data_IF_355998782209
#
_entry.id   IF_355998782209
#
_cell.length_a   1.000
_cell.length_b   1.000
_cell.length_c   1.000
_cell.angle_alpha   90.00
_cell.angle_beta   90.00
_cell.angle_gamma   90.00
#
_symmetry.space_group_name_H-M   'P 1'
#
loop_
_entity.id
_entity.type
_entity.pdbx_description
1 polymer ?
#
# COMPACT_ATOMS: atom_id res chain seq x y z
N UNK A 1 -13.34 4.67 -16.45
CA UNK A 1 -13.29 5.09 -14.68
C UNK A 1 -12.01 5.65 -14.44
N UNK A 2 -10.78 5.32 -14.85
CA UNK A 2 -9.71 5.99 -13.93
C UNK A 2 -9.89 7.24 -14.78
N UNK A 3 -10.05 7.81 -15.88
CA UNK A 3 -10.22 8.65 -16.97
C UNK A 3 -11.20 10.35 -16.42
N UNK A 4 -11.96 9.88 -16.16
CA UNK A 4 -13.32 10.35 -14.85
C UNK A 4 -12.58 10.84 -13.57
N UNK A 5 -12.01 10.27 -13.08
CA UNK A 5 -11.30 10.27 -11.59
C UNK A 5 -9.99 11.36 -12.09
N UNK A 6 -9.29 11.28 -12.99
CA UNK A 6 -8.04 12.37 -13.36
C UNK A 6 -8.47 13.59 -13.73
N UNK A 7 -9.93 13.20 -14.77
CA UNK A 7 -10.40 14.59 -15.04
C UNK A 7 -11.15 15.67 -14.11
N UNK A 8 -11.72 15.10 -13.37
CA UNK A 8 -12.17 15.23 -11.78
C UNK A 8 -11.11 15.63 -10.97
N UNK A 9 -10.19 15.38 -10.90
CA UNK A 9 -8.85 16.05 -10.07
C UNK A 9 -8.63 17.18 -10.47
N UNK A 10 -8.06 17.40 -12.16
CA UNK A 10 -7.77 18.29 -12.88
C UNK A 10 -8.89 19.36 -12.88
N UNK A 11 -10.10 18.83 -12.72
CA UNK A 11 -11.06 20.61 -12.65
C UNK A 11 -11.30 20.92 -11.30
N UNK A 12 -10.97 20.18 -9.91
CA UNK A 12 -11.65 20.33 -9.02
C UNK A 12 -10.02 21.60 -8.28
N UNK A 13 -8.80 20.97 -9.03
CA UNK A 13 -7.60 21.73 -8.89
C UNK A 13 -8.03 23.30 -9.68
N UNK A 14 -8.45 23.16 -10.45
CA UNK A 14 -8.75 24.42 -11.39
C UNK A 14 -9.53 25.50 -10.38
N UNK A 15 -10.69 24.71 -10.11
CA UNK A 15 -12.30 25.45 -9.48
C UNK A 15 -11.80 25.95 -7.88
N UNK A 16 -10.51 25.31 -7.33
CA UNK A 16 -10.46 25.55 -6.34
C UNK A 16 -8.68 26.50 -6.44
N UNK A 17 -8.20 26.35 -7.12
CA UNK A 17 -6.76 27.52 -7.08
C UNK A 17 -5.96 26.34 -6.51
N UNK A 18 -6.13 24.92 -6.38
CA UNK A 18 -5.08 24.27 -5.24
C UNK A 18 -4.46 23.34 -6.59
N UNK A 19 -3.46 23.36 -6.42
CA UNK A 19 -2.13 22.56 -7.33
C UNK A 19 -2.04 21.11 -7.28
N UNK A 20 -2.26 20.95 -6.25
CA UNK A 20 -2.04 19.88 -5.07
C UNK A 20 -2.49 18.48 -4.68
N UNK A 21 -3.75 18.77 -4.81
CA UNK A 21 -5.29 17.91 -4.86
C UNK A 21 -4.63 16.24 -4.78
N UNK A 22 -4.15 16.05 -6.31
CA UNK A 22 -3.51 15.11 -6.62
C UNK A 22 -3.05 14.22 -5.60
N UNK A 23 -1.88 14.71 -5.04
CA UNK A 23 -0.89 14.66 -4.02
C UNK A 23 -1.63 13.96 -2.83
N UNK A 24 -2.91 14.69 -2.85
CA UNK A 24 -4.40 13.51 -1.22
C UNK A 24 -4.73 12.13 -1.97
N UNK A 25 -3.84 12.01 -3.23
CA UNK A 25 -4.86 10.14 -4.01
C UNK A 25 -3.76 9.54 -4.69
N UNK A 26 -3.82 8.50 -4.87
CA UNK A 26 -2.96 7.29 -5.60
C UNK A 26 -2.61 7.66 -6.95
N UNK A 27 -3.19 9.03 -7.34
CA UNK A 27 -3.11 9.66 -8.78
C UNK A 27 -1.84 8.99 -9.75
N UNK A 28 -0.80 9.72 -8.96
CA UNK A 28 0.64 9.20 -9.56
C UNK A 28 0.80 7.59 -9.59
N UNK A 29 0.40 6.77 -9.64
CA UNK A 29 0.74 4.96 -9.95
C UNK A 29 -0.92 4.51 -9.99
N UNK A 30 -1.89 5.05 -9.84
CA UNK A 30 -3.57 4.63 -10.47
C UNK A 30 -2.91 4.06 -11.79
N UNK A 31 -2.21 4.21 -12.93
CA UNK A 31 -2.25 3.72 -14.27
C UNK A 31 -1.56 2.34 -14.27
N UNK A 32 -0.49 2.47 -13.07
CA UNK A 32 0.43 0.99 -12.92
C UNK A 32 0.01 0.14 -11.94
N UNK A 33 -0.49 0.55 -11.35
CA UNK A 33 -1.05 -0.18 -10.15
C UNK A 33 -2.61 -0.09 -10.22
N UNK A 34 -2.74 -1.54 -10.18
CA UNK A 34 -4.43 -1.77 -9.88
C UNK A 34 -4.93 -2.10 -8.25
N UNK A 35 -5.49 -0.51 -7.91
CA UNK A 35 -6.01 -0.26 -7.17
C UNK A 35 -7.41 -0.68 -6.07
N UNK A 36 -7.58 -1.99 -7.12
CA UNK A 36 -8.85 -2.31 -6.55
C UNK A 36 -9.01 -2.65 -5.12
N UNK A 37 -10.22 -1.91 -4.59
CA UNK A 37 -10.70 -2.16 -3.04
C UNK A 37 -9.86 -0.95 -2.27
N UNK A 38 -9.07 -0.19 -2.61
CA UNK A 38 -8.64 0.99 -2.18
C UNK A 38 -10.01 2.15 -2.32
N UNK A 39 -10.37 2.69 -0.63
CA UNK A 39 -11.12 3.27 -0.40
C UNK A 39 -12.17 2.77 -1.04
N UNK A 40 -12.71 1.47 -1.15
CA UNK A 40 -14.33 1.08 -1.34
C UNK A 40 -15.16 1.52 -0.29
N UNK A 41 -16.30 2.30 -0.69
CA UNK A 41 -16.81 2.05 0.44
C UNK A 41 -17.70 0.98 0.87
N UNK A 42 -18.26 0.85 2.08
CA UNK A 42 -19.03 0.21 3.12
C UNK A 42 -17.78 -1.39 3.46
N UNK A 43 -16.47 -1.33 3.11
CA UNK A 43 -15.57 -1.74 3.64
C UNK A 43 -15.29 -1.74 5.12
N UNK A 44 -14.69 -2.49 6.01
CA UNK A 44 -14.08 -2.33 7.23
C UNK A 44 -12.86 -0.89 6.71
N UNK A 45 -13.21 0.69 7.48
CA UNK A 45 -12.56 1.14 7.31
C UNK A 45 -11.00 0.97 8.94
N UNK A 46 -10.00 1.19 8.73
CA UNK A 46 -8.73 1.14 9.20
C UNK A 46 -8.06 2.74 9.70
N UNK A 47 -7.94 2.39 11.29
CA UNK A 47 -7.60 4.41 11.76
C UNK A 47 -6.75 4.18 13.03
N UNK A 48 -5.81 4.85 13.15
CA UNK A 48 -4.85 4.40 14.30
C UNK A 48 -5.47 5.30 15.61
N UNK A 49 -5.65 4.56 16.39
CA UNK A 49 -6.11 4.96 17.94
C UNK A 49 -5.91 5.89 18.40
N UNK A 50 -4.80 6.14 17.95
CA UNK A 50 -3.72 7.53 18.90
C UNK A 50 -3.70 8.41 17.63
N UNK A 51 -3.58 8.85 16.55
CA UNK A 51 -3.61 9.76 15.97
C UNK A 51 -5.30 10.14 15.88
N UNK A 52 -6.14 9.38 15.97
CA UNK A 52 -7.54 9.83 16.42
C UNK A 52 -7.60 10.43 18.03
N UNK A 53 -7.22 10.11 19.08
CA UNK A 53 -6.84 10.03 20.28
C UNK A 53 -6.20 11.94 20.73
N UNK A 54 -5.32 12.42 19.55
CA UNK A 54 -4.42 13.44 19.48
C UNK A 54 -5.47 14.53 18.55
N UNK A 55 -5.63 14.08 17.55
CA UNK A 55 -5.95 15.86 16.38
C UNK A 55 -7.16 16.40 17.23
N UNK A 56 -7.08 17.54 16.90
CA UNK A 56 -8.38 17.74 17.27
C UNK A 56 -9.66 18.14 16.35
N UNK A 57 -10.55 18.49 16.52
CA UNK A 57 -11.61 18.23 15.29
C UNK A 57 -11.67 19.17 14.35
N UNK A 58 -11.39 20.30 14.47
CA UNK A 58 -11.04 20.97 13.12
C UNK A 58 -9.80 20.86 12.23
N UNK A 59 -8.58 19.74 12.87
CA UNK A 59 -7.52 19.64 12.15
C UNK A 59 -7.88 17.61 11.61
N UNK A 60 -9.11 17.60 11.53
CA UNK A 60 -9.22 16.14 11.43
C UNK A 60 -9.27 15.69 10.38
N UNK A 61 -7.92 14.55 9.50
CA UNK A 61 -7.81 14.39 8.49
C UNK A 61 -7.39 12.89 8.68
N UNK A 62 -7.60 11.91 8.01
CA UNK A 62 -7.42 10.50 7.86
C UNK A 62 -6.27 10.18 6.35
N UNK A 63 -5.04 9.71 6.95
CA UNK A 63 -4.14 9.42 6.02
C UNK A 63 -4.38 8.36 4.95
N UNK A 64 -4.30 8.59 4.00
CA UNK A 64 -4.41 7.91 2.86
C UNK A 64 -3.82 6.59 2.58
N UNK A 65 -2.42 5.95 3.39
CA UNK A 65 -1.90 4.98 3.68
C UNK A 65 -2.87 4.12 4.39
N UNK A 66 -4.09 4.69 5.09
CA UNK A 66 -4.92 3.89 5.87
C UNK A 66 -5.76 2.75 5.13
N UNK A 67 -6.31 3.26 3.89
CA UNK A 67 -6.69 2.69 3.30
C UNK A 67 -6.07 1.28 2.35
N UNK A 68 -5.22 1.38 2.53
CA UNK A 68 -4.43 0.36 1.76
C UNK A 68 -4.39 -0.91 2.79
N UNK A 69 -5.01 -1.80 2.96
CA UNK A 69 -5.26 -3.26 3.30
C UNK A 69 -4.30 -3.96 4.21
N UNK A 70 -3.15 -3.92 3.39
CA UNK A 70 -1.99 -4.39 3.79
C UNK A 70 -1.10 -3.58 4.98
N UNK A 71 -0.85 -2.12 4.81
CA UNK A 71 -0.60 -1.62 6.31
C UNK A 71 -0.99 -1.90 7.16
N UNK A 72 -0.03 -2.40 8.29
CA UNK A 72 -0.31 -2.96 9.70
C UNK A 72 -0.12 -1.80 11.03
N UNK A 73 0.63 -0.50 10.61
CA UNK A 73 1.08 -0.16 11.97
C UNK A 73 0.80 1.59 11.38
N UNK A 74 0.58 2.47 12.14
CA UNK A 74 0.33 3.54 11.58
C UNK A 74 1.92 4.54 11.54
N UNK A 75 2.34 4.96 10.74
CA UNK A 75 3.52 5.20 10.19
C UNK A 75 3.92 6.83 11.28
N UNK A 76 2.94 7.24 11.89
CA UNK A 76 3.61 8.27 13.44
C UNK A 76 3.57 7.52 14.76
N UNK A 77 2.46 6.78 15.20
CA UNK A 77 2.84 6.35 16.07
C UNK A 77 3.12 4.69 16.46
N UNK A 78 3.49 4.10 15.42
CA UNK A 78 4.06 3.07 14.82
C UNK A 78 3.15 1.59 16.28
N UNK A 79 1.29 2.29 16.47
CA UNK A 79 0.34 1.21 17.19
C UNK A 79 -0.35 0.61 15.36
N UNK A 80 -0.55 -0.82 15.82
CA UNK A 80 -1.66 -1.13 14.87
C UNK A 80 -2.61 -0.69 14.21
N UNK A 81 -2.75 -0.20 13.27
CA UNK A 81 -4.27 0.14 13.12
C UNK A 81 -5.40 -0.89 13.15
N UNK A 82 -6.53 -0.20 13.90
CA UNK A 82 -7.33 -1.19 13.94
C UNK A 82 -8.60 -1.31 12.73
N UNK A 83 -9.66 -1.71 13.29
CA UNK A 83 -10.98 -1.47 12.73
C UNK A 83 -11.99 -1.70 13.22
N UNK A 84 -12.59 -1.78 14.66
CA UNK A 84 -13.38 -2.08 15.54
C UNK A 84 -13.25 -1.48 16.63
N UNK A 85 -14.71 -1.02 17.35
CA UNK A 85 -14.80 -0.39 18.58
C UNK A 85 -14.42 -1.16 19.67
N UNK A 86 -12.86 -0.94 20.41
CA UNK A 86 -12.27 -1.50 21.25
C UNK A 86 -13.68 -1.30 22.49
N UNK A 87 -15.17 -1.03 22.52
CA UNK A 87 -15.73 -0.64 23.32
C UNK A 87 -16.91 -1.96 23.70
N UNK A 88 -17.26 -2.09 22.27
CA UNK A 88 -18.42 -2.90 22.06
C UNK A 88 -18.33 -3.67 20.69
N UNK A 89 -16.91 -3.86 20.40
CA UNK A 89 -16.47 -4.88 19.22
C UNK A 89 -16.94 -4.56 17.53
N UNK A 90 -18.04 -3.88 17.40
CA UNK A 90 -17.98 -2.83 15.84
C UNK A 90 -17.33 -2.89 15.22
N UNK A 91 -17.81 -3.56 14.01
CA UNK A 91 -16.53 -2.84 12.75
C UNK A 91 -16.83 -1.76 12.40
N UNK A 92 -15.92 -0.87 12.27
CA UNK A 92 -16.54 0.52 11.42
C UNK A 92 -16.25 0.58 9.83
N UNK A 93 -17.31 1.07 9.26
CA UNK A 93 -17.35 0.93 7.90
C UNK A 93 -16.96 2.35 7.24
N UNK A 94 -16.09 2.65 6.06
CA UNK A 94 -15.80 3.71 5.17
C UNK A 94 -16.80 3.76 4.58
N UNK A 95 -18.06 4.95 5.12
CA UNK A 95 -19.52 4.90 4.64
C UNK A 95 -19.84 6.37 5.14
N UNK A 96 -19.48 7.16 6.47
CA UNK A 96 -19.99 8.38 7.37
C UNK A 96 -18.90 9.32 7.01
N UNK A 97 -19.25 10.73 7.12
CA UNK A 97 -18.19 11.51 7.14
C UNK A 97 -17.48 11.42 8.05
N UNK A 98 -16.04 12.29 7.75
CA UNK A 98 -14.72 12.00 8.11
C UNK A 98 -15.14 12.74 9.68
N UNK A 99 -16.10 13.77 10.33
CA UNK A 99 -16.35 14.05 11.86
C UNK A 99 -17.00 12.50 12.70
N UNK A 100 -18.05 11.99 12.08
CA UNK A 100 -18.52 10.94 12.46
C UNK A 100 -18.08 10.07 12.51
N UNK A 101 -17.06 9.83 11.81
CA UNK A 101 -15.62 8.54 11.80
C UNK A 101 -15.24 8.95 13.24
N UNK A 102 -14.58 9.26 14.21
CA UNK A 102 -14.02 9.33 15.33
C UNK A 102 -15.03 8.99 16.49
N UNK A 103 -16.37 8.45 16.14
CA UNK A 103 -17.27 7.91 17.38
C UNK A 103 -17.67 6.78 16.58
N UNK A 104 -17.68 5.49 17.64
CA UNK A 104 -18.65 4.10 16.79
C UNK A 104 -19.76 4.63 16.43
N UNK A 105 -20.08 4.42 15.64
CA UNK A 105 -21.14 3.65 14.57
C UNK A 105 -22.47 3.21 15.50
N UNK A 106 -22.17 2.04 16.54
CA UNK A 106 -23.13 1.64 16.98
C UNK A 106 -23.02 2.32 18.78
N UNK A 107 -22.06 2.03 19.58
CA UNK A 107 -21.90 2.88 20.63
C UNK A 107 -22.13 4.21 20.82
N UNK A 108 -21.23 5.36 19.96
CA UNK A 108 -21.33 6.26 20.18
C UNK A 108 -19.77 6.96 21.06
N UNK A 109 -19.41 5.43 21.30
CA UNK A 109 -17.97 5.87 22.28
C UNK A 109 -16.26 6.46 21.56
N UNK A 110 -16.15 6.96 21.98
CA UNK A 110 -14.48 7.56 20.95
C UNK A 110 -13.98 6.30 20.41
N UNK A 111 -13.27 6.59 19.31
CA UNK A 111 -12.65 5.92 18.69
C UNK A 111 -11.09 5.86 18.64
N UNK A 112 -10.96 7.14 19.74
CA UNK A 112 -9.42 7.66 19.95
C UNK A 112 -9.07 7.16 21.55
N UNK A 113 -7.95 6.16 21.47
CA UNK A 113 -7.68 5.99 22.72
C UNK A 113 -5.60 5.91 22.23
N UNK A 114 -5.13 5.71 23.65
CA UNK A 114 -3.97 5.53 23.84
C UNK A 114 -3.36 3.72 23.30
N UNK A 115 -2.39 3.98 23.07
CA UNK A 115 -1.99 2.22 22.21
C UNK A 115 -0.64 2.60 22.45
N UNK A 116 -0.10 0.98 22.66
CA UNK A 116 1.12 0.59 22.68
C UNK A 116 2.08 1.06 21.13
N UNK A 117 3.07 0.61 20.74
CA UNK A 117 3.65 0.39 20.07
C UNK A 117 3.70 -0.82 19.65
N UNK A 118 3.18 -1.45 18.02
CA UNK A 118 2.92 -2.73 17.64
C UNK A 118 4.26 -3.28 17.23
N UNK A 119 5.62 -2.13 16.84
CA UNK A 119 6.60 -2.27 16.11
C UNK A 119 6.94 -3.70 16.62
N UNK A 120 7.15 -3.87 18.27
CA UNK A 120 8.21 -5.17 18.56
C UNK A 120 7.08 -6.10 18.31
N UNK A 121 5.89 -6.36 18.26
CA UNK A 121 5.03 -7.74 18.19
C UNK A 121 5.00 -7.79 15.99
N UNK A 122 5.49 -7.11 15.26
CA UNK A 122 5.89 -7.20 13.83
C UNK A 122 6.31 -8.05 13.07
N UNK A 123 6.54 -9.02 12.51
CA UNK A 123 7.78 -9.67 12.08
C UNK A 123 7.87 -8.71 11.34
N UNK A 124 9.40 -9.34 10.42
CA UNK A 124 10.57 -8.80 9.67
C UNK A 124 9.45 -8.01 8.09
N UNK A 125 8.54 -9.48 7.68
CA UNK A 125 7.81 -9.43 6.55
C UNK A 125 6.85 -8.31 6.90
N UNK A 126 6.31 -7.76 7.69
CA UNK A 126 4.84 -7.24 7.91
C UNK A 126 5.88 -5.72 8.26
N UNK A 127 7.14 -5.80 8.85
CA UNK A 127 7.67 -4.46 8.84
C UNK A 127 8.36 -4.02 7.42
N UNK A 128 8.61 -4.80 6.41
CA UNK A 128 8.43 -4.57 5.02
C UNK A 128 7.80 -4.11 4.12
N UNK A 129 6.31 -4.29 4.28
CA UNK A 129 5.31 -4.98 3.59
C UNK A 129 5.61 -3.50 3.77
N UNK A 130 5.21 -2.67 5.15
CA UNK A 130 4.65 -1.16 5.66
C UNK A 130 5.66 -0.45 5.53
N UNK A 131 6.90 -0.48 5.21
CA UNK A 131 7.61 0.42 4.16
C UNK A 131 7.44 0.27 2.47
N UNK A 132 7.13 -0.61 2.33
CA UNK A 132 7.15 -0.98 0.87
C UNK A 132 5.61 0.22 0.53
N UNK A 133 4.52 0.21 1.33
CA UNK A 133 3.06 0.96 0.96
C UNK A 133 3.44 2.29 1.02
N UNK A 134 4.48 2.66 2.48
CA UNK A 134 5.19 4.00 2.68
C UNK A 134 5.72 4.49 1.37
N UNK A 135 6.15 3.94 0.91
CA UNK A 135 7.29 4.19 -0.28
C UNK A 135 6.27 4.72 -1.47
N UNK A 136 4.98 3.94 -1.74
CA UNK A 136 4.27 3.63 -2.84
C UNK A 136 3.45 5.55 -2.33
N UNK A 137 2.42 5.76 -0.65
CA UNK A 137 2.17 6.72 -0.40
C UNK A 137 3.27 7.87 -0.89
N UNK A 138 4.40 7.83 -0.14
CA UNK A 138 5.04 9.04 -0.19
C UNK A 138 5.50 9.99 -1.95
N UNK A 139 5.73 8.66 -2.70
CA UNK A 139 5.31 8.73 -4.13
C UNK A 139 4.30 9.44 -4.67
N UNK A 140 3.34 9.11 -4.13
CA UNK A 140 2.01 9.95 -4.91
C UNK A 140 1.84 11.18 -3.81
N UNK A 141 2.48 11.35 -2.76
CA UNK A 141 2.26 12.27 -1.71
C UNK A 141 3.02 13.58 -2.26
N UNK A 142 3.95 13.12 -3.68
CA UNK A 142 5.34 13.88 -3.67
C UNK A 142 4.64 15.15 -4.68
N UNK A 143 4.36 16.53 -5.05
CA UNK A 143 4.09 17.17 -5.97
C UNK A 143 4.88 17.33 -7.45
N UNK A 144 6.26 16.47 -7.37
CA UNK A 144 7.14 16.43 -8.24
C UNK A 144 7.10 15.18 -8.83
N UNK A 145 6.77 14.13 -8.06
CA UNK A 145 6.43 12.90 -9.37
C UNK A 145 5.28 13.06 -10.19
N UNK A 146 5.91 12.46 -10.92
CA UNK A 146 5.30 12.40 -12.11
C UNK A 146 4.32 10.72 -12.38
N UNK A 147 3.29 11.08 -12.61
CA UNK A 147 2.65 9.38 -12.63
C UNK A 147 3.44 8.55 -13.65
N UNK A 148 3.27 7.48 -12.68
CA UNK A 148 3.62 6.00 -13.85
C UNK A 148 3.40 5.84 -15.13
N UNK A 149 4.14 5.80 -15.87
CA UNK A 149 3.43 4.72 -16.96
C UNK A 149 2.95 3.88 -16.54
N UNK A 150 1.69 3.37 -17.65
CA UNK A 150 0.60 2.04 -17.27
C UNK A 150 1.25 0.86 -17.67
N UNK A 151 2.75 0.59 -18.51
CA UNK A 151 3.82 -0.26 -18.82
C UNK A 151 4.66 -0.39 -17.53
N UNK A 152 4.59 0.10 -16.61
CA UNK A 152 6.27 0.33 -15.93
C UNK A 152 6.09 -1.28 -15.34
N UNK A 153 5.20 -1.70 -14.36
CA UNK A 153 4.99 -2.89 -14.25
C UNK A 153 5.65 -4.20 -15.39
N UNK A 154 5.60 -3.97 -16.46
CA UNK A 154 5.46 -5.03 -17.69
C UNK A 154 7.05 -4.29 -18.40
N UNK A 155 7.71 -3.56 -18.25
CA UNK A 155 8.94 -3.61 -18.49
C UNK A 155 9.85 -3.74 -17.87
N UNK A 156 9.42 -3.68 -15.88
CA UNK A 156 9.96 -4.67 -15.03
C UNK A 156 10.31 -5.97 -15.02
N UNK A 157 9.10 -7.24 -15.61
CA UNK A 157 9.26 -7.77 -15.97
C UNK A 157 9.63 -8.56 -17.00
N UNK A 158 10.34 -7.75 -17.92
CA UNK A 158 10.69 -7.64 -19.57
C UNK A 158 12.17 -7.78 -19.08
N UNK A 159 12.80 -7.13 -17.97
CA UNK A 159 13.82 -6.61 -17.64
C UNK A 159 14.15 -8.34 -17.07
N UNK A 160 13.46 -8.30 -16.10
CA UNK A 160 13.19 -9.75 -15.22
C UNK A 160 13.37 -10.79 -16.06
N UNK A 161 12.75 -10.85 -17.15
CA UNK A 161 13.21 -11.86 -18.24
C UNK A 161 13.97 -12.58 -18.87
N UNK A 162 14.84 -11.39 -19.07
CA UNK A 162 16.30 -11.31 -20.05
C UNK A 162 16.80 -11.77 -18.82
N UNK A 163 17.14 -12.35 -17.68
CA UNK A 163 17.73 -13.21 -16.20
C UNK A 163 17.48 -13.70 -16.22
N UNK A 164 17.67 -15.16 -16.45
CA UNK A 164 16.87 -16.81 -16.38
C UNK A 164 16.58 -17.17 -15.23
N UNK A 165 18.01 -16.68 -14.03
CA UNK A 165 18.29 -17.13 -12.54
C UNK A 165 16.88 -16.31 -11.33
N UNK A 166 16.83 -14.97 -12.29
CA UNK A 166 15.60 -13.97 -11.23
C UNK A 166 14.28 -14.45 -12.31
N UNK A 167 14.31 -14.54 -13.24
CA UNK A 167 13.07 -14.65 -13.90
C UNK A 167 12.07 -16.41 -13.04
N UNK A 168 13.03 -17.32 -12.77
CA UNK A 168 12.56 -18.58 -12.21
C UNK A 168 12.37 -17.81 -10.77
N UNK A 169 12.60 -16.75 -10.11
CA UNK A 169 11.47 -16.61 -8.91
C UNK A 169 10.37 -15.79 -9.11
N UNK A 170 10.24 -15.17 -10.35
CA UNK A 170 8.94 -14.59 -10.63
C UNK A 170 7.64 -15.26 -10.40
N UNK A 171 6.46 -14.68 -9.50
CA UNK A 171 5.50 -15.92 -9.57
C UNK A 171 4.69 -16.44 -10.86
N UNK A 172 4.35 -17.57 -11.14
CA UNK A 172 4.14 -18.87 -12.27
C UNK A 172 2.92 -17.78 -13.22
N UNK A 173 2.20 -17.23 -11.63
CA UNK A 173 0.70 -16.14 -12.50
C UNK A 173 1.18 -15.17 -13.84
N UNK A 174 2.42 -14.52 -13.03
CA UNK A 174 3.31 -13.47 -14.11
C UNK A 174 3.90 -14.25 -15.27
N UNK A 175 4.56 -15.33 -15.06
CA UNK A 175 5.27 -16.05 -16.10
C UNK A 175 4.87 -16.63 -16.83
N UNK A 176 3.35 -17.10 -16.62
CA UNK A 176 2.73 -18.02 -17.73
C UNK A 176 1.57 -16.89 -18.70
N UNK A 177 1.42 -15.40 -18.08
CA UNK A 177 1.24 -14.93 -19.09
C UNK A 177 2.16 -14.15 -20.12
N UNK A 178 2.85 -13.36 -19.66
CA UNK A 178 4.28 -13.65 -20.60
C UNK A 178 4.41 -14.43 -21.86
N UNK A 179 4.82 -15.70 -21.53
CA UNK A 179 4.93 -17.00 -22.37
C UNK A 179 3.68 -16.89 -23.56
N UNK A 180 2.64 -16.87 -23.15
CA UNK A 180 1.29 -17.11 -23.78
C UNK A 180 1.09 -16.04 -24.56
N UNK A 181 1.66 -14.64 -24.44
CA UNK A 181 1.60 -13.59 -25.09
C UNK A 181 2.52 -12.77 -25.01
N UNK A 182 3.39 -13.19 -25.61
CA UNK A 182 4.70 -12.04 -26.21
C UNK A 182 4.38 -11.06 -25.95
N UNK A 183 3.65 -10.86 -27.04
CA UNK A 183 3.05 -9.06 -27.81
C UNK A 183 2.24 -7.84 -27.38
N UNK A 184 1.62 -8.95 -25.95
CA UNK A 184 0.55 -8.15 -25.50
C UNK A 184 1.18 -7.61 -23.74
N UNK A 185 0.92 -6.14 -23.62
CA UNK A 185 1.35 -5.72 -22.29
C UNK A 185 0.52 -6.30 -21.23
N UNK A 186 1.26 -6.76 -20.52
CA UNK A 186 0.68 -6.97 -18.89
C UNK A 186 -0.22 -5.91 -18.56
N UNK A 187 -1.48 -6.48 -17.62
CA UNK A 187 -2.41 -5.18 -17.27
C UNK A 187 -1.30 -5.27 -15.93
N UNK A 188 -1.94 -3.57 -15.35
CA UNK A 188 -1.45 -3.16 -14.13
C UNK A 188 -1.71 -4.42 -12.98
N UNK A 189 -0.71 -5.15 -12.16
CA UNK A 189 -1.41 -5.76 -11.24
C UNK A 189 -1.55 -5.39 -9.86
N UNK A 190 -2.32 -6.25 -9.03
CA UNK A 190 -2.59 -6.03 -7.72
C UNK A 190 -1.57 -5.66 -6.88
N UNK A 191 -1.64 -5.15 -5.60
CA UNK A 191 -0.51 -4.43 -4.69
C UNK A 191 0.50 -5.91 -4.20
N UNK A 192 -0.86 -6.77 -4.16
CA UNK A 192 -0.02 -8.27 -3.52
C UNK A 192 0.98 -9.02 -4.63
N UNK A 193 1.15 -8.78 -5.81
CA UNK A 193 1.51 -9.12 -6.90
C UNK A 193 2.84 -8.24 -7.18
N UNK A 194 2.87 -7.40 -6.72
CA UNK A 194 3.57 -6.03 -7.32
C UNK A 194 4.63 -6.54 -5.51
N UNK A 195 4.64 -6.45 -4.58
CA UNK A 195 5.02 -6.84 -3.28
C UNK A 195 5.60 -8.13 -3.57
N UNK A 196 5.01 -9.83 -4.22
CA UNK A 196 5.91 -10.37 -4.44
C UNK A 196 6.67 -10.49 -5.04
N UNK A 197 6.72 -9.65 -6.57
CA UNK A 197 7.52 -9.64 -7.54
C UNK A 197 9.03 -8.70 -6.76
N UNK A 198 8.64 -7.80 -6.36
CA UNK A 198 9.63 -7.09 -5.20
C UNK A 198 10.39 -7.69 -4.28
N UNK A 199 9.70 -8.66 -3.22
CA UNK A 199 10.35 -9.54 -2.74
C UNK A 199 11.06 -10.22 -3.35
N UNK A 200 10.66 -11.00 -4.27
CA UNK A 200 11.74 -12.18 -5.21
C UNK A 200 13.14 -11.60 -5.66
N UNK A 201 13.12 -10.48 -6.12
CA UNK A 201 13.61 -9.62 -6.58
C UNK A 201 14.75 -8.88 -5.68
N UNK A 202 14.44 -9.05 -4.38
CA UNK A 202 15.04 -8.44 -3.42
C UNK A 202 15.51 -6.55 -3.27
N UNK A 203 14.14 -6.03 -3.91
CA UNK A 203 14.03 -5.09 -4.44
C UNK A 203 12.96 -4.06 -3.96
N UNK A 204 13.08 -2.91 -3.66
CA UNK A 204 11.73 -1.92 -3.12
C UNK A 204 10.81 -1.57 -4.70
N UNK A 205 9.50 -1.53 -4.31
CA UNK A 205 8.38 -1.85 -5.20
C UNK A 205 8.50 -0.74 -5.99
N UNK A 206 8.86 0.77 -5.39
CA UNK A 206 9.18 2.11 -6.28
C UNK A 206 10.87 2.05 -7.09
N UNK A 207 11.23 1.25 -6.41
CA UNK A 207 12.55 1.10 -7.38
C UNK A 207 12.16 0.22 -8.86
N UNK A 208 11.44 -1.07 -8.41
CA UNK A 208 11.16 -2.11 -9.52
C UNK A 208 9.92 -1.41 -10.81
N UNK A 209 9.36 0.24 -10.27
CA UNK A 209 8.30 0.39 -11.14
C UNK A 209 8.96 2.02 -11.93
N UNK A 210 10.13 2.50 -11.28
CA UNK A 210 10.83 3.65 -11.82
C UNK A 210 11.87 3.41 -12.92
N UNK A 211 12.64 2.55 -12.13
CA UNK A 211 14.41 1.79 -12.31
C UNK A 211 14.63 0.51 -12.64
N UNK A 212 13.45 -0.27 -13.26
CA UNK A 212 13.91 -1.48 -13.43
C UNK A 212 15.19 -1.89 -14.24
N UNK A 213 15.90 -1.26 -14.94
CA UNK A 213 17.48 -1.64 -15.67
C UNK A 213 18.64 -1.36 -14.60
N UNK A 214 18.11 -0.38 -13.17
CA UNK A 214 18.93 -0.80 -12.03
C UNK A 214 19.06 -1.64 -11.30
N UNK A 215 17.96 -2.40 -11.32
CA UNK A 215 17.75 -3.86 -10.85
C UNK A 215 18.79 -4.96 -11.01
N UNK A 216 18.86 -4.77 -11.95
CA UNK A 216 20.15 -5.59 -12.80
C UNK A 216 21.38 -5.35 -11.99
N UNK A 217 21.89 -4.00 -11.71
CA UNK A 217 22.90 -3.30 -11.03
C UNK A 217 23.24 -3.64 -9.64
N UNK A 218 21.86 -3.64 -8.91
CA UNK A 218 22.03 -3.40 -7.28
C UNK A 218 22.67 -4.84 -7.21
N UNK A 219 23.45 -4.76 -6.34
CA UNK A 219 23.98 -6.33 -5.69
C UNK A 219 22.72 -6.55 -5.18
N UNK A 220 22.37 -7.66 -4.56
CA UNK A 220 20.91 -8.34 -3.84
C UNK A 220 20.86 -7.47 -2.48
N UNK A 221 22.21 -7.12 -2.41
CA UNK A 221 22.61 -6.21 -1.07
C UNK A 221 23.54 -4.98 -1.12
N UNK A 222 22.73 -3.59 -1.23
CA UNK A 222 23.74 -2.95 -0.69
C UNK A 222 24.06 -2.87 0.24
N UNK A 223 25.55 -2.49 0.61
CA UNK A 223 26.26 -2.23 2.09
C UNK A 223 25.64 -1.05 2.46
N UNK A 224 24.79 -1.51 3.49
CA UNK A 224 23.95 -0.20 4.18
C UNK A 224 24.82 1.25 4.89
N UNK A 225 24.19 2.46 5.05
CA UNK A 225 24.91 3.58 4.94
C UNK A 225 23.94 3.62 5.81
N UNK A 226 22.33 3.85 5.66
CA UNK A 226 21.50 4.46 6.88
C UNK A 226 20.41 3.73 7.43
N UNK A 227 19.87 3.85 8.68
CA UNK A 227 19.40 2.72 9.04
C UNK A 227 17.37 3.38 8.81
N UNK A 228 16.74 4.14 7.71
CA UNK A 228 15.98 4.56 7.41
C UNK A 228 15.67 2.96 5.85
N UNK A 229 17.04 2.61 5.59
CA UNK A 229 17.38 1.55 4.26
C UNK A 229 17.38 0.05 5.33
N UNK A 230 17.30 0.09 6.61
CA UNK A 230 16.84 -1.34 6.91
C UNK A 230 15.43 -2.26 7.28
N UNK A 231 14.62 -1.13 6.89
CA UNK A 231 13.15 -1.51 6.63
C UNK A 231 12.81 -1.73 5.01
N UNK A 232 13.65 -1.28 4.33
CA UNK A 232 13.63 -1.69 2.68
C UNK A 232 14.05 -2.85 2.31
N UNK A 233 14.88 -3.75 3.20
CA UNK A 233 15.83 -5.03 3.06
C UNK A 233 14.65 -6.02 3.77
N UNK A 234 14.36 -6.73 2.12
CA UNK A 234 13.80 -8.67 2.87
C UNK A 234 14.42 -9.41 3.53
N UNK A 235 13.89 -9.50 4.55
CA UNK A 235 13.90 -10.23 6.05
C UNK A 235 14.28 -11.87 5.02
N UNK A 236 15.07 -12.73 4.94
CA UNK A 236 15.67 -13.91 4.63
C UNK A 236 14.14 -14.68 4.95
N UNK A 237 13.23 -14.95 3.62
CA UNK A 237 12.08 -15.35 4.44
C UNK A 237 11.38 -16.36 2.95
N UNK A 238 11.11 -17.80 2.97
CA UNK A 238 10.60 -17.97 2.41
C UNK A 238 9.22 -17.68 1.66
N UNK A 239 9.43 -17.72 0.31
CA UNK A 239 7.84 -16.92 -0.30
C UNK A 239 6.96 -17.72 -0.05
N UNK A 240 6.63 -18.90 0.30
CA UNK A 240 5.57 -19.35 1.14
C UNK A 240 4.79 -18.80 1.99
N UNK A 241 6.01 -18.23 2.96
CA UNK A 241 4.99 -17.38 4.17
C UNK A 241 4.88 -16.27 3.47
N UNK A 242 5.31 -14.99 2.55
CA UNK A 242 4.70 -13.66 1.87
C UNK A 242 3.52 -14.45 1.24
N UNK A 243 2.93 -15.61 0.80
CA UNK A 243 2.05 -15.45 0.28
C UNK A 243 0.73 -15.81 1.23
N UNK A 244 0.83 -16.32 2.30
CA UNK A 244 0.40 -17.35 3.37
C UNK A 244 -0.03 -16.01 4.35
N UNK A 245 0.99 -14.91 4.60
CA UNK A 245 0.75 -13.55 5.36
C UNK A 245 -0.27 -12.84 4.55
N UNK A 246 0.24 -12.65 2.90
CA UNK A 246 -0.69 -11.29 1.96
C UNK A 246 -2.27 -11.93 2.21
N UNK A 247 -2.06 -13.27 2.16
CA UNK A 247 -3.91 -13.80 2.33
C UNK A 247 -4.12 -13.60 3.86
N UNK A 248 -3.21 -13.97 4.68
CA UNK A 248 -3.94 -14.08 6.15
C UNK A 248 -4.35 -12.43 6.56
N UNK A 249 -3.34 -11.33 6.09
CA UNK A 249 -3.81 -9.87 5.95
C UNK A 249 -4.99 -9.20 5.05
N UNK A 250 -5.16 -10.40 4.23
CA UNK A 250 -6.42 -9.86 3.43
C UNK A 250 -7.61 -10.44 3.91
N UNK A 251 -7.69 -11.86 4.55
CA UNK A 251 -8.47 -12.81 5.03
C UNK A 251 -8.61 -12.52 6.93
N UNK A 252 -8.09 -11.61 7.55
CA UNK A 252 -8.01 -11.44 8.24
C UNK A 252 -9.42 -10.05 8.32
N UNK A 253 -10.04 -10.14 7.89
CA UNK A 253 -11.63 -9.91 8.35
C UNK A 253 -12.61 -10.69 8.88
N UNK A 254 -12.27 -10.44 10.11
CA UNK A 254 -12.75 -11.27 11.26
C UNK A 254 -14.14 -12.52 10.61
N UNK A 255 -13.75 -13.36 10.49
CA UNK A 255 -15.08 -14.35 10.27
C UNK A 255 -15.80 -14.09 11.89
N UNK A 256 -16.76 -13.52 11.70
CA UNK A 256 -18.14 -13.74 12.54
C UNK A 256 -19.34 -13.62 12.01
N UNK A 257 -19.85 -13.99 11.22
CA UNK A 257 -20.46 -14.37 10.62
C UNK A 257 -20.94 -15.54 11.25
N UNK A 258 -21.70 -15.58 12.78
CA UNK A 258 -22.81 -16.05 13.50
C UNK A 258 -23.62 -14.83 13.66
#
# INVERSE_FOLDING_TARGET
>A
MLQHVECSIGVMEHLTGQTDLRCGTLWAVSRTLSLHGVGARNRPRRWCPVCYAEQEMAEASEPLAWSIRLLQTCPAHGCALVDRCRICGATQLDCDALVQRRQCRQCAASLGWRAGSAHLAQSALERWIDAQILAIVRYAADPQSAQLPSDAFHRACRVLRCIPERWAHVPASVRSRLRTHTQRMLPPPVLEVLLEVAATQHCGVMALLTAPEAIIQTSLWPDATSAQDAGLRKPAIPLLRLRALLDHLLDEAPAAYL
#
